data_IF_146356587021
#
_entry.id   IF_146356587021
#
_cell.length_a   1.000
_cell.length_b   1.000
_cell.length_c   1.000
_cell.angle_alpha   90.00
_cell.angle_beta   90.00
_cell.angle_gamma   90.00
#
_symmetry.space_group_name_H-M   'P 1'
#
loop_
_entity.id
_entity.type
_entity.pdbx_description
1 polymer ?
#
# COMPACT_ATOMS: atom_id res chain seq x y z
N UNK A 1 -5.97 40.22 -9.18
CA UNK A 1 -6.70 39.01 -9.94
C UNK A 1 -4.70 38.48 -9.93
N UNK A 2 -3.44 39.68 -10.23
CA UNK A 2 -2.52 39.29 -10.26
C UNK A 2 -1.25 38.45 -9.54
N UNK A 3 -1.84 38.83 -8.16
CA UNK A 3 -1.19 38.11 -6.29
C UNK A 3 -1.63 36.81 -6.75
N UNK A 4 -2.74 36.58 -7.29
CA UNK A 4 -3.49 34.85 -7.16
C UNK A 4 -2.74 34.17 -8.25
N UNK A 5 -2.26 34.60 -9.34
CA UNK A 5 -1.35 34.07 -10.46
C UNK A 5 -0.02 33.65 -9.99
N UNK A 6 0.36 34.56 -9.37
CA UNK A 6 1.79 34.75 -9.10
C UNK A 6 2.16 33.74 -7.86
N UNK A 7 1.02 32.92 -7.06
CA UNK A 7 0.69 32.26 -5.87
C UNK A 7 0.42 31.21 -6.86
N UNK A 8 0.02 30.78 -7.74
CA UNK A 8 -0.69 29.42 -8.00
C UNK A 8 0.85 28.69 -9.37
N UNK A 9 1.50 30.27 -10.04
CA UNK A 9 2.77 29.55 -10.20
C UNK A 9 3.87 29.43 -9.48
N UNK A 10 3.73 29.96 -8.50
CA UNK A 10 4.83 29.31 -7.43
C UNK A 10 4.19 27.84 -6.26
N UNK A 11 3.51 27.91 -6.58
CA UNK A 11 2.62 26.14 -6.19
C UNK A 11 3.04 25.19 -6.95
N UNK A 12 2.32 25.68 -8.23
CA UNK A 12 3.29 24.55 -9.75
C UNK A 12 4.16 24.68 -9.63
N UNK A 13 5.47 24.89 -9.64
CA UNK A 13 7.01 25.08 -9.42
C UNK A 13 7.11 24.38 -7.87
N UNK A 14 7.01 24.55 -7.17
CA UNK A 14 7.06 23.49 -5.71
C UNK A 14 6.63 21.70 -6.16
N UNK A 15 5.29 21.89 -6.73
CA UNK A 15 4.98 20.64 -7.01
C UNK A 15 5.58 19.48 -7.78
N UNK A 16 6.28 20.64 -8.97
CA UNK A 16 7.32 19.97 -10.00
C UNK A 16 8.85 19.46 -9.17
N UNK A 17 8.77 20.61 -8.13
CA UNK A 17 10.55 20.20 -7.40
C UNK A 17 9.93 18.52 -5.95
N UNK A 18 8.92 18.71 -5.89
CA UNK A 18 8.23 17.70 -5.03
C UNK A 18 8.06 16.67 -5.36
N UNK A 19 7.80 16.56 -7.11
CA UNK A 19 7.86 14.88 -8.07
C UNK A 19 9.17 14.88 -8.47
N UNK A 20 9.77 15.74 -8.44
CA UNK A 20 11.49 15.38 -9.13
C UNK A 20 12.34 14.43 -7.85
N UNK A 21 11.67 15.04 -6.10
CA UNK A 21 12.53 14.13 -5.28
C UNK A 21 12.03 12.52 -5.32
N UNK A 22 11.03 12.16 -5.95
CA UNK A 22 10.68 10.75 -6.09
C UNK A 22 12.00 9.91 -6.29
N UNK A 23 12.30 10.32 -7.18
CA UNK A 23 13.22 8.89 -6.98
C UNK A 23 14.37 9.00 -6.08
N UNK A 24 14.17 9.91 -5.20
CA UNK A 24 15.50 9.71 -4.15
C UNK A 24 14.56 9.19 -2.67
N UNK A 25 13.04 9.11 -2.75
CA UNK A 25 12.44 8.16 -2.18
C UNK A 25 12.93 6.63 -2.01
N UNK A 26 13.14 5.71 -1.04
CA UNK A 26 13.40 4.21 -0.88
C UNK A 26 12.97 4.29 0.50
N UNK A 27 12.37 3.12 -0.18
CA UNK A 27 11.08 2.38 0.57
C UNK A 27 12.12 1.09 1.60
N UNK A 28 12.53 1.57 3.38
CA UNK A 28 12.89 0.50 3.58
C UNK A 28 12.08 -0.27 4.36
N UNK A 29 13.02 -2.08 3.85
CA UNK A 29 12.08 -3.38 4.29
C UNK A 29 11.96 -3.40 5.78
N UNK A 30 10.84 -3.35 6.20
CA UNK A 30 10.88 -3.46 7.81
C UNK A 30 10.12 -5.53 8.06
N UNK A 31 9.80 -5.97 7.43
CA UNK A 31 9.17 -7.44 8.02
C UNK A 31 8.45 -8.10 6.57
N UNK A 32 9.00 -9.21 6.31
CA UNK A 32 8.51 -10.41 5.45
C UNK A 32 7.91 -11.78 6.41
N UNK A 33 6.53 -11.82 6.03
CA UNK A 33 6.07 -12.97 6.86
C UNK A 33 4.69 -13.18 6.18
N UNK A 34 4.14 -14.80 6.87
CA UNK A 34 3.35 -15.40 6.08
C UNK A 34 2.78 -15.94 7.51
N UNK A 35 1.30 -15.56 7.61
CA UNK A 35 0.45 -15.72 8.62
C UNK A 35 0.45 -17.11 9.42
N UNK A 36 0.95 -18.14 8.71
CA UNK A 36 1.04 -19.33 9.65
C UNK A 36 2.40 -19.55 10.40
N UNK A 37 3.41 -18.62 9.79
CA UNK A 37 4.36 -19.02 10.83
C UNK A 37 4.56 -17.74 12.25
N UNK A 38 3.26 -17.09 12.35
CA UNK A 38 2.71 -16.33 13.36
C UNK A 38 1.76 -16.70 14.46
N UNK A 39 1.23 -18.00 14.07
CA UNK A 39 0.14 -18.52 14.68
C UNK A 39 0.00 -18.10 16.38
N UNK A 40 1.35 -17.87 17.39
CA UNK A 40 1.56 -17.92 18.53
C UNK A 40 1.83 -16.17 19.12
N UNK A 41 2.24 -15.07 18.01
CA UNK A 41 3.01 -13.92 17.84
C UNK A 41 2.70 -12.73 17.50
N UNK A 42 1.99 -11.80 17.75
CA UNK A 42 2.27 -10.23 16.97
C UNK A 42 3.41 -9.47 16.75
N UNK A 43 3.27 -9.66 15.59
CA UNK A 43 4.45 -8.31 14.63
C UNK A 43 4.16 -6.78 15.72
N UNK A 44 5.41 -6.93 16.07
CA UNK A 44 5.49 -5.34 16.87
C UNK A 44 6.06 -4.87 15.90
N UNK A 45 5.50 -3.47 15.89
CA UNK A 45 5.82 -2.39 15.01
C UNK A 45 6.13 -1.05 15.60
N UNK A 46 6.18 -0.88 16.94
CA UNK A 46 6.61 0.58 17.79
C UNK A 46 7.50 1.18 17.55
N UNK A 47 8.74 0.34 16.61
CA UNK A 47 9.73 1.28 16.16
C UNK A 47 9.61 2.39 15.20
N UNK A 48 8.59 1.53 14.18
CA UNK A 48 8.00 2.48 12.95
C UNK A 48 6.88 3.54 13.63
N UNK A 49 6.42 4.44 14.49
CA UNK A 49 6.22 5.04 15.10
C UNK A 49 6.43 6.44 14.10
N UNK A 50 6.53 6.99 13.17
CA UNK A 50 6.72 7.83 12.49
C UNK A 50 5.67 7.92 11.40
N UNK A 51 5.45 9.41 11.12
CA UNK A 51 5.18 9.82 10.18
C UNK A 51 5.88 9.57 8.70
N UNK A 52 5.16 9.30 7.55
CA UNK A 52 5.42 8.58 6.29
C UNK A 52 4.66 7.87 5.58
N UNK A 53 5.50 6.84 4.75
CA UNK A 53 4.60 6.20 3.74
C UNK A 53 5.14 4.61 4.45
N UNK A 54 4.00 3.76 4.03
CA UNK A 54 4.27 2.75 3.59
C UNK A 54 3.32 1.67 2.71
N UNK A 55 4.64 0.62 2.49
CA UNK A 55 4.02 -0.50 1.10
C UNK A 55 3.92 -1.42 1.54
N UNK A 56 2.80 -2.67 1.69
CA UNK A 56 2.76 -3.58 1.13
C UNK A 56 3.00 -4.38 -0.13
N UNK A 57 3.55 -5.40 -0.02
CA UNK A 57 3.46 -5.79 -1.82
C UNK A 57 3.30 -7.49 -1.38
N UNK A 58 3.02 -8.18 -2.26
CA UNK A 58 2.52 -9.97 -2.32
C UNK A 58 3.29 -10.22 -2.92
N UNK A 59 3.69 -11.52 -2.48
CA UNK A 59 4.87 -12.46 -2.93
C UNK A 59 4.27 -12.78 -4.16
N UNK A 60 4.10 -13.15 -5.60
CA UNK A 60 4.18 -14.13 -6.64
C UNK A 60 5.15 -15.25 -6.26
N UNK A 61 4.61 -16.71 -5.99
CA UNK A 61 5.13 -17.61 -5.45
C UNK A 61 6.16 -18.36 -7.02
N UNK A 62 5.42 -18.07 -7.99
CA UNK A 62 5.20 -18.73 -9.01
C UNK A 62 4.35 -20.06 -9.50
N UNK A 63 3.39 -19.96 -8.99
CA UNK A 63 2.72 -20.85 -9.03
C UNK A 63 1.85 -21.16 -10.31
N UNK A 64 1.50 -20.24 -10.76
CA UNK A 64 1.24 -19.79 -12.00
C UNK A 64 2.20 -19.48 -12.96
N UNK A 65 1.91 -19.63 -13.89
CA UNK A 65 2.89 -19.81 -15.48
C UNK A 65 2.58 -18.45 -16.08
N UNK A 66 1.06 -17.94 -16.03
CA UNK A 66 0.44 -16.92 -16.53
C UNK A 66 0.17 -15.99 -15.45
N UNK A 67 0.10 -14.94 -16.15
CA UNK A 67 -0.29 -13.65 -14.95
C UNK A 67 -1.55 -13.48 -15.28
N UNK A 68 -2.26 -13.86 -15.61
CA UNK A 68 -3.31 -13.63 -15.88
C UNK A 68 -4.52 -14.79 -14.68
N UNK A 69 -3.50 -16.43 -14.87
CA UNK A 69 -4.52 -16.85 -14.16
C UNK A 69 -3.94 -16.90 -12.22
N UNK A 70 -2.58 -16.04 -12.02
CA UNK A 70 -2.51 -15.17 -11.25
C UNK A 70 -3.77 -13.89 -10.58
N UNK A 71 -3.70 -13.00 -11.49
CA UNK A 71 -4.43 -12.01 -11.30
C UNK A 71 -6.05 -12.21 -11.31
N UNK A 72 -6.82 -13.36 -11.80
CA UNK A 72 -8.00 -14.16 -11.58
C UNK A 72 -8.49 -14.74 -10.29
N UNK A 73 -6.94 -15.55 -9.94
CA UNK A 73 -6.96 -16.23 -8.81
C UNK A 73 -7.44 -15.01 -7.83
N UNK A 74 -5.94 -14.43 -7.53
CA UNK A 74 -6.10 -13.02 -6.45
C UNK A 74 -7.33 -12.18 -6.50
N UNK A 75 -7.71 -11.84 -7.42
CA UNK A 75 -9.44 -11.33 -7.29
C UNK A 75 -10.42 -12.17 -6.86
N UNK A 76 -10.34 -13.14 -7.01
CA UNK A 76 -11.52 -14.29 -6.69
C UNK A 76 -11.43 -14.16 -5.04
N UNK A 77 -10.04 -14.28 -5.00
CA UNK A 77 -9.95 -14.63 -3.62
C UNK A 77 -9.87 -13.12 -2.42
N UNK A 78 -9.25 -11.87 -2.93
CA UNK A 78 -9.37 -10.96 -2.59
C UNK A 78 -10.77 -10.12 -2.29
N UNK A 79 -11.95 -10.41 -3.40
CA UNK A 79 -13.28 -10.24 -3.71
C UNK A 79 -14.10 -10.94 -3.28
N UNK A 80 -13.85 -12.23 -2.72
CA UNK A 80 -14.72 -13.15 -2.07
C UNK A 80 -15.33 -12.40 -1.24
N UNK A 81 -16.56 -12.80 -1.43
CA UNK A 81 -18.33 -12.23 -0.72
C UNK A 81 -18.31 -12.40 1.21
N UNK A 82 -16.97 -13.18 1.42
CA UNK A 82 -17.35 -13.37 3.10
C UNK A 82 -16.42 -11.62 3.47
N UNK A 83 -15.47 -11.02 2.66
CA UNK A 83 -14.34 -10.00 2.75
C UNK A 83 -15.26 -9.11 2.10
N UNK A 84 -16.00 -9.36 1.22
CA UNK A 84 -16.22 -7.91 0.22
C UNK A 84 -16.99 -6.90 1.12
N UNK A 85 -17.70 -5.74 0.92
CA UNK A 85 -18.44 -4.98 1.75
C UNK A 85 -18.38 -4.89 3.01
N UNK A 86 -17.00 -5.37 3.69
CA UNK A 86 -16.62 -5.31 4.53
C UNK A 86 -15.48 -4.33 5.12
N UNK A 87 -16.19 -3.23 4.32
CA UNK A 87 -15.34 -1.65 4.59
C UNK A 87 -13.40 -2.24 4.11
N UNK A 88 -13.22 -3.03 3.45
CA UNK A 88 -12.04 -3.53 2.95
C UNK A 88 -11.77 -2.54 1.70
N UNK A 89 -10.23 -2.22 1.45
CA UNK A 89 -9.29 -1.67 0.29
C UNK A 89 -10.44 -2.55 -1.09
N UNK A 90 -10.38 -2.25 -2.08
CA UNK A 90 -11.18 -3.19 -3.38
C UNK A 90 -9.72 -2.80 -4.28
N UNK A 91 -10.08 -4.20 -5.34
CA UNK A 91 -8.66 -4.29 -6.44
C UNK A 91 -9.22 -4.04 -7.44
N UNK A 92 -7.44 -2.78 -7.97
CA UNK A 92 -7.89 -1.79 -8.74
C UNK A 92 -7.85 -1.97 -9.80
N UNK A 93 -9.24 -2.27 -10.56
CA UNK A 93 -8.99 -3.27 -12.28
C UNK A 93 -7.91 -2.42 -13.29
N UNK A 94 -7.77 -1.13 -13.45
CA UNK A 94 -7.02 -0.54 -14.66
C UNK A 94 -5.49 -1.06 -13.68
N UNK A 95 -4.78 -0.95 -12.43
CA UNK A 95 -3.50 -0.83 -11.95
C UNK A 95 -3.22 -2.57 -12.37
N UNK A 96 -4.50 -3.83 -12.20
CA UNK A 96 -4.28 -4.88 -12.04
C UNK A 96 -4.02 -5.07 -13.64
N UNK A 97 -4.71 -4.92 -14.81
CA UNK A 97 -4.65 -4.78 -16.00
C UNK A 97 -3.02 -4.77 -16.56
N UNK A 98 -2.67 -3.69 -16.09
CA UNK A 98 -1.29 -2.84 -16.35
C UNK A 98 0.10 -3.99 -15.66
N UNK A 99 -0.75 -4.86 -15.00
CA UNK A 99 0.55 -5.79 -14.48
C UNK A 99 0.91 -6.76 -15.28
N UNK A 100 1.47 -6.91 -16.39
CA UNK A 100 2.30 -7.72 -17.35
C UNK A 100 3.19 -8.34 -17.00
N UNK A 101 4.02 -8.49 -16.55
CA UNK A 101 4.95 -9.52 -16.14
C UNK A 101 5.05 -10.65 -14.69
N UNK A 102 4.72 -12.03 -15.73
CA UNK A 102 4.53 -13.29 -14.76
C UNK A 102 5.86 -13.38 -14.42
N UNK A 103 7.48 -12.73 -13.93
CA UNK A 103 8.47 -12.84 -13.14
C UNK A 103 8.46 -12.17 -12.41
N UNK A 104 7.66 -10.54 -12.16
CA UNK A 104 8.07 -10.36 -10.97
C UNK A 104 7.41 -10.64 -9.52
N UNK A 105 8.51 -10.97 -9.24
CA UNK A 105 8.26 -11.83 -7.52
C UNK A 105 7.78 -10.82 -6.49
N UNK A 106 7.61 -9.31 -6.32
CA UNK A 106 6.89 -8.96 -5.67
C UNK A 106 5.83 -8.05 -6.60
N UNK A 107 4.39 -7.87 -5.88
CA UNK A 107 3.69 -7.12 -6.66
C UNK A 107 3.23 -6.24 -5.45
N UNK A 108 3.11 -5.13 -6.20
CA UNK A 108 2.62 -4.05 -5.01
C UNK A 108 1.08 -3.99 -4.59
N UNK A 109 0.99 -4.59 -3.47
CA UNK A 109 -0.53 -4.38 -3.41
C UNK A 109 -0.89 -3.04 -2.71
N UNK A 110 -0.52 -2.73 -1.96
CA UNK A 110 -0.84 -1.41 -1.26
C UNK A 110 0.10 -0.35 -0.84
N UNK A 111 -0.46 1.03 -1.28
CA UNK A 111 0.78 2.23 -0.61
C UNK A 111 -0.38 3.17 0.37
N UNK A 112 0.03 3.21 1.24
CA UNK A 112 -0.45 4.47 2.17
C UNK A 112 0.37 5.40 3.05
N UNK A 113 -0.50 6.48 3.64
CA UNK A 113 0.65 7.24 4.50
C UNK A 113 -0.13 7.14 5.97
N UNK A 114 0.64 7.65 6.81
CA UNK A 114 0.16 7.98 8.35
C UNK A 114 0.90 8.72 8.80
N UNK A 115 0.53 9.34 9.85
CA UNK A 115 1.44 10.29 10.89
C UNK A 115 1.82 9.29 12.03
N UNK A 116 1.42 7.65 11.87
CA UNK A 116 2.32 6.56 12.94
C UNK A 116 2.29 5.32 11.75
N UNK A 117 2.95 5.23 11.07
CA UNK A 117 2.97 4.13 10.25
C UNK A 117 3.38 2.89 10.99
N UNK A 118 3.43 2.36 11.99
CA UNK A 118 3.58 1.42 12.75
C UNK A 118 2.37 0.88 12.90
N UNK A 119 1.37 1.50 14.01
CA UNK A 119 0.19 1.71 14.60
C UNK A 119 -0.56 1.41 12.96
N UNK A 120 -0.69 2.16 12.13
CA UNK A 120 -1.91 2.17 10.74
C UNK A 120 -0.90 0.63 9.93
N UNK A 121 0.14 0.34 10.05
CA UNK A 121 0.75 -1.16 9.40
C UNK A 121 -0.40 -2.10 9.92
N UNK A 122 -0.25 -2.00 11.87
CA UNK A 122 -0.68 -2.67 12.80
C UNK A 122 -2.27 -3.08 12.43
N UNK A 123 -3.42 -2.10 11.82
CA UNK A 123 -4.55 -2.18 11.49
C UNK A 123 -4.76 -2.74 10.38
N UNK A 124 -4.28 -2.53 9.18
CA UNK A 124 -4.01 -3.26 8.11
C UNK A 124 -4.01 -4.76 8.46
N UNK A 125 -3.22 -5.05 9.48
CA UNK A 125 -3.19 -6.76 9.19
C UNK A 125 -3.84 -6.96 10.17
N UNK A 126 -4.02 -6.80 11.79
CA UNK A 126 -4.89 -7.05 12.70
C UNK A 126 -6.39 -6.63 12.78
N UNK A 127 -6.82 -5.56 12.16
CA UNK A 127 -8.09 -5.19 12.33
C UNK A 127 -8.75 -6.18 12.22
N UNK A 128 -10.36 -6.55 12.86
CA UNK A 128 -11.52 -7.43 12.54
C UNK A 128 -11.71 -7.00 11.75
N UNK A 129 -12.42 -8.08 11.26
CA UNK A 129 -13.23 -7.83 9.78
C UNK A 129 -14.66 -7.16 9.90
N UNK A 130 -15.06 -7.20 11.11
CA UNK A 130 -16.32 -6.23 11.90
C UNK A 130 -16.21 -4.71 11.86
N UNK A 131 -15.11 -4.25 11.87
CA UNK A 131 -14.43 -2.81 12.05
C UNK A 131 -14.74 -2.36 10.99
N UNK A 132 -15.61 -1.04 11.22
CA UNK A 132 -15.98 -0.07 9.64
C UNK A 132 -14.92 1.00 9.62
N UNK A 133 -13.30 0.16 8.84
CA UNK A 133 -12.40 1.09 8.67
C UNK A 133 -11.41 0.42 7.93
N UNK A 134 -11.44 1.44 6.72
CA UNK A 134 -10.60 0.92 5.58
C UNK A 134 -9.80 0.56 5.79
N UNK A 135 -8.87 -0.39 6.15
CA UNK A 135 -7.48 -0.99 6.82
C UNK A 135 -7.97 -2.57 5.82
N UNK A 136 -7.19 -3.18 5.44
CA UNK A 136 -6.94 -4.37 4.64
C UNK A 136 -7.41 -5.92 5.26
N UNK A 137 -7.31 -5.30 6.41
CA UNK A 137 -7.27 -6.72 7.64
C UNK A 137 -6.76 -8.44 7.42
N UNK A 138 -6.18 -8.40 6.87
CA UNK A 138 -5.11 -9.35 6.34
C UNK A 138 -5.02 -10.63 7.27
N UNK A 139 -4.96 -10.60 8.37
CA UNK A 139 -5.03 -11.46 8.73
C UNK A 139 -6.90 -12.11 9.21
N UNK A 140 -7.32 -11.55 9.01
CA UNK A 140 -8.87 -11.95 8.93
C UNK A 140 -9.29 -12.51 7.70
N UNK A 141 -8.51 -12.30 7.11
CA UNK A 141 -9.07 -12.41 4.88
C UNK A 141 -8.30 -14.48 5.39
N UNK A 142 -8.79 -15.48 5.82
CA UNK A 142 -8.23 -16.78 6.02
C UNK A 142 -7.88 -17.41 4.79
N UNK A 143 -8.82 -17.29 3.89
CA UNK A 143 -8.43 -17.48 2.24
C UNK A 143 -6.95 -16.55 1.64
N UNK A 144 -5.97 -15.89 2.31
CA UNK A 144 -4.80 -15.46 1.99
C UNK A 144 -3.88 -15.86 3.54
N UNK A 145 -4.31 -16.74 3.99
CA UNK A 145 -3.29 -17.08 5.62
C UNK A 145 -2.17 -17.87 4.62
N UNK A 146 -1.94 -18.69 3.22
CA UNK A 146 -0.97 -19.23 2.30
C UNK A 146 0.39 -17.98 2.44
N UNK A 147 -0.26 -16.41 2.08
CA UNK A 147 0.33 -15.79 1.06
C UNK A 147 1.30 -15.15 2.08
N UNK A 148 2.52 -14.68 0.99
CA UNK A 148 3.83 -14.09 1.93
C UNK A 148 3.47 -12.41 1.69
N UNK A 149 3.78 -11.80 2.38
CA UNK A 149 3.52 -10.58 2.52
C UNK A 149 5.02 -9.85 2.80
N UNK A 150 5.31 -8.94 2.46
CA UNK A 150 6.55 -7.66 2.65
C UNK A 150 5.75 -6.58 2.91
N UNK A 151 6.47 -5.87 4.21
CA UNK A 151 6.29 -4.52 4.63
C UNK A 151 7.36 -3.54 4.22
N UNK A 152 7.33 -2.53 3.96
CA UNK A 152 8.23 -1.51 3.36
C UNK A 152 7.77 -0.01 3.80
N UNK A 153 8.55 1.04 4.44
CA UNK A 153 8.29 1.98 4.84
C UNK A 153 9.73 3.25 5.19
N UNK A 154 9.05 4.42 4.73
CA UNK A 154 9.78 5.61 4.65
C UNK A 154 9.44 6.74 5.70
N UNK A 155 10.21 6.93 6.15
CA UNK A 155 9.62 8.33 7.40
C UNK A 155 9.56 9.43 6.40
N UNK A 156 9.11 10.49 6.72
CA UNK A 156 9.02 11.83 5.95
C UNK A 156 8.14 12.67 7.12
N UNK A 157 9.33 13.49 8.15
CA UNK A 157 9.51 14.12 8.83
C UNK A 157 9.58 15.70 8.24
N UNK A 158 8.73 16.23 7.86
CA UNK A 158 8.37 17.17 7.26
C UNK A 158 6.70 18.11 8.05
N UNK A 159 7.33 19.65 8.29
CA UNK A 159 6.44 20.26 8.97
C UNK A 159 4.76 20.49 8.47
N UNK A 160 5.32 20.42 6.65
CA UNK A 160 4.29 20.79 5.57
C UNK A 160 3.27 19.05 5.32
N UNK A 161 3.01 18.00 6.55
CA UNK A 161 2.66 17.17 6.03
C UNK A 161 1.74 16.44 5.17
N UNK A 162 0.17 17.87 5.61
CA UNK A 162 -0.82 17.60 4.82
C UNK A 162 -0.96 18.08 3.80
N UNK A 163 0.41 18.47 3.24
CA UNK A 163 0.54 19.51 1.64
C UNK A 163 1.55 18.04 1.09
N UNK A 164 3.02 18.05 1.35
CA UNK A 164 3.82 17.25 1.10
C UNK A 164 3.34 16.19 0.81
N UNK A 165 3.26 15.11 1.68
CA UNK A 165 2.98 13.76 2.05
C UNK A 165 2.40 12.89 0.51
N UNK A 166 0.47 14.19 0.39
CA UNK A 166 -0.24 13.63 -0.23
C UNK A 166 0.42 13.57 -1.66
N UNK A 167 1.03 14.47 -2.35
CA UNK A 167 1.39 14.22 -3.68
C UNK A 167 2.49 13.09 -3.73
N UNK A 168 3.43 12.91 -2.89
CA UNK A 168 4.39 11.81 -2.41
C UNK A 168 4.15 10.32 -2.77
N UNK A 169 2.76 10.33 -1.87
CA UNK A 169 1.73 8.93 -2.10
C UNK A 169 1.10 8.77 -3.63
N UNK A 170 0.55 10.06 -3.76
CA UNK A 170 -0.08 10.13 -5.21
C UNK A 170 1.12 9.28 -6.42
N UNK A 171 2.33 10.28 -6.66
CA UNK A 171 3.45 9.82 -7.35
C UNK A 171 3.66 8.27 -7.28
N UNK A 172 3.69 7.93 -5.92
CA UNK A 172 4.47 6.36 -5.83
C UNK A 172 2.97 5.84 -6.02
N UNK A 173 2.34 5.79 -6.07
CA UNK A 173 1.27 4.74 -6.78
C UNK A 173 1.22 4.71 -8.40
N UNK A 174 1.18 5.82 -8.87
CA UNK A 174 1.18 6.18 -9.86
C UNK A 174 2.36 5.84 -10.43
N UNK A 175 4.18 5.36 -10.35
CA UNK A 175 5.02 4.84 -10.47
C UNK A 175 4.96 3.33 -10.11
N UNK A 176 4.47 2.71 -8.79
CA UNK A 176 4.89 1.45 -8.38
C UNK A 176 3.57 0.80 -8.68
N UNK A 177 2.08 1.02 -8.95
CA UNK A 177 1.17 0.71 -9.63
C UNK A 177 0.27 -0.07 -8.47
N UNK A 178 0.33 -0.07 -7.00
CA UNK A 178 -0.29 -1.06 -6.26
C UNK A 178 -1.87 -1.43 -6.81
N UNK A 179 -1.88 -2.91 -6.73
CA UNK A 179 -2.95 -3.55 -7.42
C UNK A 179 -4.27 -3.01 -6.23
N UNK A 180 -4.37 -2.83 -5.33
CA UNK A 180 -5.31 -2.73 -4.11
C UNK A 180 -5.51 -1.32 -3.63
N UNK A 181 -6.46 -0.54 -3.36
CA UNK A 181 -6.93 0.66 -2.65
C UNK A 181 -8.50 0.97 -2.58
N UNK A 182 -8.29 2.60 -2.17
CA UNK A 182 -9.78 3.24 -2.31
C UNK A 182 -9.57 3.46 -2.91
N UNK A 183 -10.67 3.46 -4.05
CA UNK A 183 -11.56 3.73 -5.65
C UNK A 183 -11.03 5.66 -5.49
#
# INVERSE_FOLDING_TARGET
>A
MDKLKELDNKLTALDLDLKAMMDEIQFQEIETFKFEDFSNRELDFKEFNFKGLYMFEIKNNGFFEDINDWKNDFTKRWCDEEFLRRFVPNVRKKRLKELTDSNQEWIPLYIGKSRSVGKRIHEHIYKPIEKTTFAMKLKARHNLSYEVFRISAVKIDVNNYNWIVPVLENELRNRLNPIVGKQ
#
